data_IF_715455954678
#
_entry.id   IF_715455954678
#
_cell.length_a   1.000
_cell.length_b   1.000
_cell.length_c   1.000
_cell.angle_alpha   90.00
_cell.angle_beta   90.00
_cell.angle_gamma   90.00
#
_symmetry.space_group_name_H-M   'P 1'
#
loop_
_entity.id
_entity.type
_entity.pdbx_description
1 polymer ?
#
# COMPACT_ATOMS: atom_id res chain seq x y z
N UNK A 1 11.10 -10.62 -7.47
CA UNK A 1 10.15 -9.72 -6.36
C UNK A 1 8.91 -9.46 -7.09
N UNK A 2 8.22 -9.37 -6.74
CA UNK A 2 6.99 -8.39 -7.03
C UNK A 2 6.13 -7.72 -5.84
N UNK A 3 5.94 -6.13 -6.40
CA UNK A 3 4.76 -5.08 -5.54
C UNK A 3 3.85 -5.25 -6.37
N UNK A 4 2.75 -5.55 -5.97
CA UNK A 4 1.25 -5.06 -5.81
C UNK A 4 0.35 -3.66 -5.02
N UNK A 5 0.11 -3.01 -5.89
CA UNK A 5 -0.39 -1.45 -5.81
C UNK A 5 -1.68 -1.39 -6.12
N UNK A 6 -2.66 -1.41 -5.49
CA UNK A 6 -3.86 -0.83 -4.78
C UNK A 6 -4.18 0.48 -5.65
N UNK A 7 -4.69 0.69 -6.52
CA UNK A 7 -5.22 2.69 -6.64
C UNK A 7 -7.01 2.60 -6.02
N UNK A 8 -6.92 2.88 -4.96
CA UNK A 8 -8.31 3.39 -4.20
C UNK A 8 -9.10 4.41 -4.43
N UNK A 9 -8.73 5.00 -5.58
CA UNK A 9 -9.24 5.79 -6.20
C UNK A 9 -10.66 5.08 -7.40
N UNK A 10 -11.76 5.47 -7.94
CA UNK A 10 -12.90 5.44 -8.17
C UNK A 10 -12.32 5.84 -10.00
N UNK A 11 -11.18 6.90 -10.17
CA UNK A 11 -10.64 6.71 -11.04
C UNK A 11 -9.33 5.89 -11.43
N UNK A 12 -9.57 5.18 -12.72
CA UNK A 12 -8.51 4.71 -12.90
C UNK A 12 -7.39 5.47 -13.03
N UNK A 13 -7.11 6.63 -13.74
CA UNK A 13 -6.12 7.57 -14.18
C UNK A 13 -5.99 8.76 -13.44
N UNK A 14 -6.45 8.82 -12.32
CA UNK A 14 -6.37 10.17 -11.02
C UNK A 14 -5.11 10.25 -10.88
N UNK A 15 -5.02 11.41 -9.90
CA UNK A 15 -3.87 11.60 -9.05
C UNK A 15 -3.54 10.89 -8.35
N UNK A 16 -4.37 9.56 -7.70
CA UNK A 16 -3.75 8.57 -6.70
C UNK A 16 -3.04 7.74 -7.69
N UNK A 17 -3.39 7.18 -8.57
CA UNK A 17 -2.76 6.61 -10.00
C UNK A 17 -1.35 7.28 -10.10
N UNK A 18 -1.32 8.46 -10.48
CA UNK A 18 0.01 8.64 -10.96
C UNK A 18 0.73 9.11 -9.72
N UNK A 19 0.45 8.70 -8.76
CA UNK A 19 1.46 8.95 -7.72
C UNK A 19 1.66 7.40 -7.34
N UNK A 20 0.84 6.18 -7.42
CA UNK A 20 1.64 5.15 -7.78
C UNK A 20 2.05 4.37 -8.71
N UNK A 21 2.35 5.55 -9.96
CA UNK A 21 2.80 5.25 -11.24
C UNK A 21 4.31 5.91 -11.24
N UNK A 22 4.13 6.67 -10.05
CA UNK A 22 5.90 7.08 -9.80
C UNK A 22 6.51 5.91 -8.77
N UNK A 23 5.74 5.35 -8.04
CA UNK A 23 6.74 4.79 -7.28
C UNK A 23 6.67 3.17 -8.14
N UNK A 24 6.07 2.83 -9.02
CA UNK A 24 5.97 1.47 -9.52
C UNK A 24 7.21 1.93 -10.32
N UNK A 25 7.56 2.98 -11.03
CA UNK A 25 8.24 2.99 -12.16
C UNK A 25 10.15 2.91 -11.26
N UNK A 26 10.43 3.58 -9.99
CA UNK A 26 11.44 3.04 -9.18
C UNK A 26 11.12 1.58 -9.00
N UNK A 27 10.66 0.91 -8.62
CA UNK A 27 10.48 -0.32 -8.40
C UNK A 27 11.03 -0.64 -9.78
N UNK A 28 10.54 -0.74 -10.89
CA UNK A 28 10.83 -1.34 -12.50
C UNK A 28 12.34 -1.26 -12.59
N UNK A 29 12.63 0.05 -12.49
CA UNK A 29 13.85 0.29 -12.82
C UNK A 29 15.19 0.04 -11.89
N UNK A 30 14.89 -0.95 -10.85
CA UNK A 30 15.56 -1.53 -9.89
C UNK A 30 15.01 -3.18 -10.01
N UNK A 31 14.55 -3.52 -11.05
CA UNK A 31 14.19 -5.14 -11.51
C UNK A 31 13.41 -5.50 -11.12
N UNK A 32 12.26 -4.99 -9.69
CA UNK A 32 10.86 -5.68 -9.11
C UNK A 32 9.81 -5.24 -9.95
N UNK A 33 9.18 -6.60 -10.34
CA UNK A 33 7.59 -6.55 -11.00
C UNK A 33 6.66 -6.01 -10.14
N UNK A 34 6.11 -5.09 -10.98
CA UNK A 34 4.82 -4.21 -10.33
C UNK A 34 3.53 -4.47 -10.92
N UNK A 35 2.82 -4.51 -10.00
CA UNK A 35 1.32 -4.03 -10.90
C UNK A 35 0.45 -3.32 -10.00
N UNK A 36 -0.49 -2.33 -10.98
CA UNK A 36 -1.24 -1.36 -10.38
C UNK A 36 -2.95 -1.93 -10.73
N UNK A 37 -3.10 -2.34 -9.48
CA UNK A 37 -4.93 -2.80 -9.27
C UNK A 37 -5.58 -1.66 -9.09
N UNK A 38 -7.46 -2.16 -9.81
CA UNK A 38 -7.83 -0.98 -9.53
C UNK A 38 -8.86 -1.34 -8.57
N UNK A 39 -8.59 -1.09 -7.22
CA UNK A 39 -9.02 -1.24 -6.06
C UNK A 39 -10.21 -0.22 -5.95
N UNK A 40 -10.73 0.60 -6.48
CA UNK A 40 -11.69 1.31 -6.06
C UNK A 40 -12.95 1.12 -6.75
N UNK A 41 -13.00 -0.35 -6.73
CA UNK A 41 -14.33 -1.00 -7.12
C UNK A 41 -14.53 -2.13 -5.81
N UNK A 42 -15.20 -2.27 -4.87
CA UNK A 42 -15.00 -2.95 -3.60
C UNK A 42 -16.19 -4.47 -3.91
N UNK A 43 -16.57 -4.90 -5.28
CA UNK A 43 -17.22 -5.38 -5.66
C UNK A 43 -16.31 -6.96 -5.23
N UNK A 44 -16.71 -7.91 -4.43
CA UNK A 44 -16.45 -9.62 -4.09
C UNK A 44 -15.34 -9.84 -5.05
N UNK A 45 -15.93 -9.92 -6.21
CA UNK A 45 -15.18 -10.65 -7.36
C UNK A 45 -13.85 -9.88 -7.76
N UNK A 46 -14.10 -8.88 -7.72
CA UNK A 46 -12.99 -7.21 -7.68
C UNK A 46 -11.85 -8.07 -6.56
N UNK A 47 -12.01 -8.06 -5.44
CA UNK A 47 -11.48 -8.43 -4.22
C UNK A 47 -10.54 -9.57 -4.28
N UNK A 48 -11.61 -10.74 -4.34
CA UNK A 48 -10.82 -11.92 -4.80
C UNK A 48 -9.97 -12.30 -5.36
N UNK A 49 -10.08 -11.35 -6.99
CA UNK A 49 -9.11 -11.07 -7.96
C UNK A 49 -7.66 -10.64 -7.31
N UNK A 50 -7.69 -9.40 -6.15
CA UNK A 50 -6.60 -9.35 -5.56
C UNK A 50 -5.85 -9.79 -5.03
N UNK A 51 -6.84 -10.61 -3.89
CA UNK A 51 -6.48 -11.65 -3.25
C UNK A 51 -5.68 -12.83 -3.62
N UNK A 52 -6.19 -13.13 -4.79
CA UNK A 52 -5.02 -14.27 -5.73
C UNK A 52 -4.17 -13.65 -6.07
N UNK A 53 -4.10 -12.43 -6.54
CA UNK A 53 -2.39 -11.58 -6.66
C UNK A 53 -1.66 -11.15 -5.43
N UNK A 54 -2.59 -10.62 -4.08
CA UNK A 54 -1.96 -11.08 -3.17
C UNK A 54 -0.58 -11.86 -2.70
N UNK A 55 -1.43 -12.79 -2.74
CA UNK A 55 -0.96 -14.48 -2.20
C UNK A 55 0.65 -14.54 -3.08
N UNK A 56 0.66 -13.46 -4.46
CA UNK A 56 2.17 -13.81 -5.37
C UNK A 56 2.53 -12.76 -4.95
N UNK A 57 2.31 -11.88 -4.22
CA UNK A 57 3.08 -10.94 -4.32
C UNK A 57 3.97 -10.62 -3.02
N UNK A 58 5.04 -10.04 -2.95
CA UNK A 58 5.81 -10.29 -1.54
C UNK A 58 6.06 -8.51 -1.03
N UNK A 59 5.33 -7.21 -1.67
CA UNK A 59 5.29 -6.42 -0.87
C UNK A 59 3.95 -5.68 -1.45
N UNK A 60 3.06 -5.00 -1.06
CA UNK A 60 1.51 -3.67 -1.11
C UNK A 60 1.86 -2.72 -1.00
N UNK A 61 1.70 -1.77 -1.84
CA UNK A 61 1.27 -0.40 -1.79
C UNK A 61 -0.54 -0.07 -1.71
N UNK A 62 -0.79 0.26 -0.98
CA UNK A 62 -2.26 0.72 -0.98
C UNK A 62 -2.65 2.38 -1.02
N UNK A 63 -2.68 3.07 -2.17
CA UNK A 63 -3.41 4.21 -2.43
C UNK A 63 -4.99 4.57 -2.49
N UNK A 64 -5.06 5.80 -1.50
CA UNK A 64 -6.23 6.57 -1.57
C UNK A 64 -5.94 8.08 -2.11
N UNK A 65 -7.12 8.54 -3.08
CA UNK A 65 -7.77 9.77 -2.42
C UNK A 65 -8.00 10.42 -1.24
N UNK A 66 -7.86 11.38 -0.71
CA UNK A 66 -8.57 11.67 0.46
C UNK A 66 -10.10 12.79 -0.35
N UNK A 67 -11.24 11.80 0.34
CA UNK A 67 -12.37 12.51 0.63
C UNK A 67 -12.91 12.93 1.87
N UNK A 68 -13.19 14.19 1.96
CA UNK A 68 -14.03 14.85 3.72
C UNK A 68 -12.45 13.96 5.13
N UNK A 69 -11.56 14.25 4.91
CA UNK A 69 -10.40 14.08 5.56
C UNK A 69 -10.16 12.90 5.87
N UNK A 70 -10.13 11.52 5.05
CA UNK A 70 -10.81 10.09 5.39
C UNK A 70 -9.94 9.96 3.74
N UNK A 71 -9.68 8.62 4.03
CA UNK A 71 -9.94 7.69 2.67
C UNK A 71 -10.76 7.44 1.85
N UNK A 72 -10.90 7.27 0.68
CA UNK A 72 -12.46 7.08 -0.18
C UNK A 72 -13.11 5.67 0.55
N UNK A 73 -14.50 5.95 0.67
CA UNK A 73 -15.41 4.94 1.11
C UNK A 73 -15.07 3.48 0.16
N UNK A 74 -14.58 3.49 -0.84
CA UNK A 74 -14.32 1.95 -1.73
C UNK A 74 -13.03 1.46 -1.29
N UNK A 75 -12.05 2.34 -0.76
CA UNK A 75 -10.82 1.41 -0.47
C UNK A 75 -11.19 1.25 1.11
N UNK A 76 -11.86 1.44 2.07
CA UNK A 76 -12.08 1.12 3.11
C UNK A 76 -12.60 0.41 3.08
N UNK A 77 -14.13 -0.11 2.41
CA UNK A 77 -14.54 -1.51 2.28
C UNK A 77 -14.16 -2.71 1.00
N UNK A 78 -12.91 -1.93 0.48
CA UNK A 78 -11.95 -3.23 -0.37
C UNK A 78 -11.24 -3.70 0.59
N UNK A 79 -10.39 -3.09 1.86
CA UNK A 79 -9.71 -3.45 2.33
C UNK A 79 -10.17 -4.37 3.13
N UNK A 80 -11.46 -4.04 4.16
CA UNK A 80 -12.11 -4.80 5.32
C UNK A 80 -12.36 -6.02 4.35
N UNK A 81 -12.51 -6.55 3.50
CA UNK A 81 -13.09 -7.62 2.13
C UNK A 81 -11.89 -8.08 1.83
N UNK A 82 -10.51 -7.43 1.08
CA UNK A 82 -9.60 -8.04 1.21
C UNK A 82 -8.56 -8.72 2.28
N UNK A 83 -8.63 -8.17 3.44
CA UNK A 83 -8.16 -8.45 5.05
C UNK A 83 -8.43 -9.82 5.23
N UNK A 84 -10.21 -9.99 5.20
CA UNK A 84 -11.07 -11.24 5.50
C UNK A 84 -10.52 -12.28 4.49
N UNK A 85 -10.41 -12.18 3.08
CA UNK A 85 -10.03 -12.99 2.24
C UNK A 85 -8.12 -13.40 2.11
N UNK A 86 -7.41 -12.69 2.87
CA UNK A 86 -5.71 -12.74 1.91
C UNK A 86 -5.36 -12.09 3.56
N UNK A 87 -5.72 -11.62 4.31
CA UNK A 87 -4.83 -11.17 5.52
C UNK A 87 -3.94 -12.36 6.17
N UNK A 88 -4.15 -13.63 6.04
CA UNK A 88 -2.45 -14.46 6.14
C UNK A 88 -1.63 -14.19 4.83
N UNK A 89 -1.85 -13.92 3.60
CA UNK A 89 -1.49 -13.83 2.53
C UNK A 89 -0.20 -12.02 2.50
N UNK A 90 -0.80 -11.97 4.04
CA UNK A 90 -0.43 -10.22 3.92
C UNK A 90 1.08 -10.50 4.94
N UNK A 91 1.21 -11.22 5.71
CA UNK A 91 1.86 -11.63 6.92
C UNK A 91 3.60 -11.19 6.41
N UNK A 92 3.91 -10.47 7.38
CA UNK A 92 5.41 -10.09 7.13
C UNK A 92 5.85 -9.94 5.81
N UNK A 93 5.09 -9.39 4.95
CA UNK A 93 5.25 -8.79 3.82
C UNK A 93 5.15 -6.78 3.91
N UNK A 94 6.12 -6.46 3.26
CA UNK A 94 6.14 -5.52 3.56
C UNK A 94 5.19 -4.63 2.49
N UNK A 95 4.53 -3.06 3.36
CA UNK A 95 3.46 -2.47 2.89
C UNK A 95 3.87 -1.00 2.75
N UNK A 96 2.88 0.10 2.53
CA UNK A 96 3.27 1.26 2.45
C UNK A 96 1.78 1.70 1.94
N UNK A 97 1.77 2.92 2.72
CA UNK A 97 0.22 3.54 2.12
C UNK A 97 0.48 5.19 1.30
N UNK A 98 0.11 5.57 0.86
CA UNK A 98 -0.11 6.49 -0.49
C UNK A 98 -1.24 7.69 -0.88
N UNK A 99 -1.36 8.41 -0.59
CA UNK A 99 -2.33 9.64 -0.51
C UNK A 99 -1.96 10.82 -1.32
N UNK A 100 -3.36 11.19 -2.28
CA UNK A 100 -3.80 11.84 -2.86
C UNK A 100 -4.38 13.12 -2.54
N UNK A 101 -4.35 14.48 -1.82
CA UNK A 101 -4.78 15.28 -1.80
C UNK A 101 -5.07 16.77 -2.67
N UNK A 102 -6.22 17.35 -2.92
CA UNK A 102 -6.04 18.63 -3.18
C UNK A 102 -5.10 19.86 -2.08
N UNK A 103 -5.49 19.58 -0.84
CA UNK A 103 -4.77 20.77 0.07
C UNK A 103 -5.15 19.63 1.30
N UNK A 104 -5.72 19.02 1.98
CA UNK A 104 -5.29 18.22 3.50
C UNK A 104 -6.34 17.28 3.82
N UNK A 105 -5.92 16.41 4.81
CA UNK A 105 -6.51 15.17 5.23
C UNK A 105 -5.61 13.98 4.87
N UNK A 106 -4.79 14.47 4.48
CA UNK A 106 -3.48 13.29 3.85
C UNK A 106 -3.10 12.61 5.36
N UNK A 107 -2.59 12.97 6.26
CA UNK A 107 -2.11 12.29 7.47
C UNK A 107 -3.11 11.08 8.26
N UNK A 108 -4.25 11.69 7.98
CA UNK A 108 -5.39 10.78 8.80
C UNK A 108 -5.82 10.11 8.00
N UNK A 109 -5.83 10.43 6.65
CA UNK A 109 -6.33 9.07 5.85
C UNK A 109 -4.95 8.01 5.54
N UNK A 110 -3.48 8.26 5.71
CA UNK A 110 -2.41 7.41 6.20
C UNK A 110 -2.43 6.46 7.32
N UNK A 111 -3.38 7.01 8.26
CA UNK A 111 -3.28 6.91 9.97
C UNK A 111 -4.15 5.62 9.27
N UNK A 112 -5.51 5.96 8.69
CA UNK A 112 -6.48 4.78 8.43
C UNK A 112 -5.97 3.68 7.87
N UNK A 113 -5.03 3.95 6.67
CA UNK A 113 -4.66 2.89 5.62
C UNK A 113 -3.58 1.71 6.55
N UNK A 114 -3.03 2.62 7.37
CA UNK A 114 -1.86 2.10 7.94
C UNK A 114 -2.08 0.89 9.07
N UNK A 115 -3.70 1.23 9.74
CA UNK A 115 -4.02 -0.09 10.32
C UNK A 115 -4.33 -1.37 9.20
N UNK A 116 -4.81 -1.64 8.79
CA UNK A 116 -4.53 -2.52 8.43
C UNK A 116 -3.01 -3.61 7.79
N UNK A 117 -2.57 -2.96 7.67
CA UNK A 117 -0.69 -3.17 7.51
C UNK A 117 -0.28 -3.72 8.72
N UNK A 118 -0.33 -2.87 10.05
CA UNK A 118 0.05 -3.08 11.35
C UNK A 118 -0.74 -4.12 11.52
N UNK A 119 -2.11 -4.12 11.64
CA UNK A 119 -3.30 -5.67 11.92
C UNK A 119 -2.33 -6.77 11.39
N UNK A 120 -1.86 -6.30 10.22
CA UNK A 120 -1.18 -7.65 9.41
C UNK A 120 -0.02 -7.94 9.59
N UNK A 121 0.67 -7.88 10.85
CA UNK A 121 2.03 -7.50 10.81
C UNK A 121 3.18 -7.59 9.68
N UNK A 122 2.44 -6.63 9.07
CA UNK A 122 3.56 -6.36 7.30
C UNK A 122 4.53 -4.87 8.19
N UNK A 123 5.71 -4.95 7.58
CA UNK A 123 6.98 -3.98 7.87
C UNK A 123 5.89 -2.76 6.94
N UNK A 124 5.84 -1.63 7.85
CA UNK A 124 5.37 -0.33 7.36
C UNK A 124 6.51 0.29 6.54
N UNK A 125 6.86 0.59 5.24
CA UNK A 125 8.06 1.62 4.89
C UNK A 125 7.56 2.59 4.66
N UNK A 126 8.45 3.49 5.19
CA UNK A 126 8.57 5.26 5.14
C UNK A 126 9.16 5.61 3.57
N UNK A 127 8.87 6.86 3.63
CA UNK A 127 9.79 7.57 2.81
C UNK A 127 10.78 8.64 3.27
N UNK A 128 11.49 9.92 2.71
CA UNK A 128 12.02 10.65 3.87
C UNK A 128 11.01 12.09 3.87
N UNK A 129 9.45 11.54 4.01
CA UNK A 129 8.73 12.13 4.52
C UNK A 129 7.23 11.31 4.43
N UNK A 130 5.92 11.75 4.94
CA UNK A 130 5.10 10.98 4.47
C UNK A 130 4.30 10.96 3.61
N UNK A 131 4.04 9.85 2.44
CA UNK A 131 3.73 9.16 1.67
C UNK A 131 2.62 10.22 1.21
N UNK A 132 2.38 11.46 0.67
CA UNK A 132 1.16 11.73 0.37
C UNK A 132 1.77 12.61 -1.01
N UNK A 133 0.93 12.99 -2.11
CA UNK A 133 1.04 13.82 -3.06
C UNK A 133 -0.06 15.31 -3.28
N UNK A 134 -0.17 16.35 -3.50
CA UNK A 134 -1.06 17.42 -3.62
C UNK A 134 -1.15 17.80 -5.03
N UNK A 135 -2.55 17.96 -5.01
CA UNK A 135 -3.18 18.24 -6.93
C UNK A 135 -4.47 17.88 -7.09
N UNK A 136 -5.29 18.67 -7.86
CA UNK A 136 -6.69 18.34 -8.23
C UNK A 136 -6.50 17.54 -9.75
N UNK A 137 -5.49 18.01 -10.32
CA UNK A 137 -5.11 16.75 -11.77
C UNK A 137 -4.24 16.17 -11.74
N UNK A 138 -3.70 14.98 -12.12
CA UNK A 138 -2.86 14.22 -12.44
C UNK A 138 -1.64 15.23 -12.77
N UNK A 139 -1.86 16.23 -14.06
CA UNK A 139 -0.66 16.87 -14.15
C UNK A 139 -0.11 18.18 -12.82
N UNK A 140 -1.07 18.85 -12.46
CA UNK A 140 -0.96 19.22 -10.97
C UNK A 140 -0.10 18.43 -10.04
N UNK A 141 -0.21 17.15 -9.73
CA UNK A 141 0.18 16.43 -9.00
C UNK A 141 1.70 15.82 -9.35
N UNK A 142 2.04 15.98 -10.56
CA UNK A 142 3.23 15.92 -11.88
C UNK A 142 4.05 16.82 -10.97
N UNK A 143 3.35 18.22 -10.70
CA UNK A 143 4.03 19.85 -10.23
C UNK A 143 4.42 19.38 -9.17
N UNK A 144 3.42 18.77 -7.79
CA UNK A 144 4.19 18.50 -6.39
C UNK A 144 5.37 17.84 -6.24
N UNK A 145 6.70 18.67 -6.66
CA UNK A 145 8.13 18.69 -6.77
C UNK A 145 8.63 17.20 -5.34
N UNK A 146 8.05 17.91 -4.05
CA UNK A 146 8.28 17.05 -3.15
C UNK A 146 7.53 16.23 -2.88
N UNK A 147 6.07 16.12 -3.00
CA UNK A 147 4.95 14.58 -3.05
C UNK A 147 6.15 13.84 -4.24
N UNK A 148 6.11 13.98 -5.43
CA UNK A 148 7.03 13.33 -6.21
C UNK A 148 8.53 12.65 -5.85
N UNK A 149 9.26 13.44 -5.10
CA UNK A 149 10.19 12.80 -4.47
C UNK A 149 9.65 12.01 -3.74
N UNK A 150 9.63 12.21 -2.70
CA UNK A 150 8.67 11.49 -1.48
C UNK A 150 8.16 9.78 -2.51
N UNK A 151 7.27 10.32 -3.35
CA UNK A 151 7.13 8.72 -4.26
C UNK A 151 8.18 7.91 -4.79
N UNK A 152 9.47 8.36 -5.12
CA UNK A 152 10.54 8.48 -5.90
C UNK A 152 11.37 7.50 -4.53
N UNK A 153 11.19 8.58 -3.61
CA UNK A 153 12.17 7.90 -2.04
C UNK A 153 11.12 6.60 -1.48
N UNK A 154 9.62 6.46 -1.27
CA UNK A 154 9.24 5.37 -1.20
C UNK A 154 9.33 4.37 -2.03
N UNK A 155 9.30 4.20 -3.38
CA UNK A 155 10.17 3.19 -4.27
C UNK A 155 11.34 2.75 -3.82
N UNK A 156 12.86 3.54 -3.45
CA UNK A 156 14.11 3.33 -2.77
C UNK A 156 13.56 2.39 -2.02
N UNK A 157 13.12 2.77 -0.86
CA UNK A 157 12.89 2.56 0.13
C UNK A 157 12.41 0.64 0.22
N UNK A 158 11.07 0.54 -0.72
CA UNK A 158 10.54 -0.71 -0.56
C UNK A 158 11.53 -1.44 -1.31
N UNK A 159 12.18 -1.00 -2.44
CA UNK A 159 12.90 -2.11 -3.35
C UNK A 159 14.43 -2.48 -2.15
N UNK A 160 14.67 -1.49 -1.66
CA UNK A 160 15.96 -1.79 -0.72
C UNK A 160 15.42 -2.90 0.62
N UNK A 161 14.38 -2.79 1.20
CA UNK A 161 13.62 -3.36 2.27
C UNK A 161 13.30 -5.27 1.20
N UNK A 162 12.98 -5.05 0.34
CA UNK A 162 12.85 -6.45 -0.14
C UNK A 162 13.93 -7.25 -0.70
N UNK A 163 15.12 -6.41 -1.15
CA UNK A 163 16.20 -7.01 -0.82
C UNK A 163 16.75 -7.37 0.15
N UNK A 164 16.68 -6.72 0.96
CA UNK A 164 17.30 -6.80 2.32
C UNK A 164 16.52 -8.22 2.76
N UNK A 165 15.27 -8.85 2.49
CA UNK A 165 13.93 -9.81 3.33
C UNK A 165 14.60 -11.00 2.40
N UNK A 166 14.79 -10.48 0.76
CA UNK A 166 15.59 -11.63 -0.40
C UNK A 166 16.65 -12.40 0.49
N UNK A 167 17.92 -11.61 0.69
CA UNK A 167 19.38 -11.87 0.94
C UNK A 167 19.07 -11.97 2.43
N UNK A 168 18.32 -12.09 3.93
CA UNK A 168 18.00 -12.48 4.56
C UNK A 168 17.53 -13.94 4.61
N UNK A 169 16.88 -14.29 3.90
CA UNK A 169 16.39 -15.43 3.37
C UNK A 169 17.24 -16.19 3.09
N UNK A 170 18.40 -16.04 1.76
CA UNK A 170 19.25 -16.51 1.64
C UNK A 170 20.27 -16.96 2.27
N UNK A 171 20.53 -16.07 3.92
CA UNK A 171 21.28 -16.57 4.44
C UNK A 171 20.54 -17.30 5.55
N UNK A 172 19.04 -17.80 5.39
CA UNK A 172 18.84 -18.72 6.20
C UNK A 172 18.10 -17.83 8.02
N UNK A 173 17.59 -16.92 7.39
CA UNK A 173 16.99 -16.14 8.49
C UNK A 173 15.45 -16.41 8.32
N UNK A 174 14.92 -17.22 8.68
CA UNK A 174 13.75 -17.67 8.57
C UNK A 174 12.64 -16.66 9.18
N UNK A 175 11.17 -16.77 8.82
CA UNK A 175 10.15 -16.02 9.10
C UNK A 175 9.42 -16.25 10.80
N UNK A 176 9.23 -15.49 11.24
CA UNK A 176 9.25 -15.58 12.71
C UNK A 176 8.07 -16.78 12.80
N UNK A 177 8.25 -17.73 13.59
CA UNK A 177 6.90 -18.48 14.02
C UNK A 177 5.98 -17.96 14.71
N UNK A 178 4.68 -17.87 14.04
CA UNK A 178 3.27 -16.81 15.20
C UNK A 178 2.96 -17.61 16.64
N UNK A 179 2.90 -16.99 17.17
CA UNK A 179 2.55 -17.35 18.22
C UNK A 179 0.80 -17.53 18.43
N UNK A 180 0.39 -18.51 19.15
CA UNK A 180 -0.94 -18.62 19.70
C UNK A 180 -1.59 -17.57 19.85
N UNK A 181 -2.92 -17.37 19.06
CA UNK A 181 -3.20 -15.91 19.62
C UNK A 181 -4.08 -15.80 20.90
N UNK A 182 -3.84 -15.82 22.25
CA UNK A 182 -4.74 -15.31 23.14
C UNK A 182 -5.79 -14.20 23.16
N UNK A 183 -7.04 -14.59 23.55
CA UNK A 183 -8.28 -13.88 22.87
C UNK A 183 -9.13 -13.66 24.25
N UNK A 184 -9.08 -12.13 25.07
CA UNK A 184 -9.34 -12.24 25.91
C UNK A 184 -10.75 -10.72 25.42
N UNK A 185 -11.88 -11.58 26.21
CA UNK A 185 -13.32 -10.34 26.00
C UNK A 185 -12.88 -9.01 27.32
N UNK A 186 -12.89 -8.11 26.65
CA UNK A 186 -13.47 -6.91 27.92
C UNK A 186 -14.38 -7.28 29.29
N UNK A 187 -15.22 -8.50 28.61
CA UNK A 187 -16.10 -8.90 29.70
C UNK A 187 -15.47 -9.87 30.44
N UNK A 188 -16.07 -9.54 31.81
CA UNK A 188 -15.42 -10.45 33.02
C UNK A 188 -16.90 -10.62 33.62
#
# INVERSE_FOLDING_TARGET
>A
MKVLLLNGSPRKAGCTYTALTVVAEVLEKQGIETEIFQAGNPDMENVKAAAAKMAKSDALVVGSPVYWASPSGQIIEFMDKLCSCAGKDMLHKPAAAVTSARRAGTTATLDVIMKYFTYHQMPVVSSNYWTMVHGNTPDEVQQDAEGIQIMRTLGNNMAWLLKCLEAGKKAGIEMPVGEEKIKTNFIR
#
